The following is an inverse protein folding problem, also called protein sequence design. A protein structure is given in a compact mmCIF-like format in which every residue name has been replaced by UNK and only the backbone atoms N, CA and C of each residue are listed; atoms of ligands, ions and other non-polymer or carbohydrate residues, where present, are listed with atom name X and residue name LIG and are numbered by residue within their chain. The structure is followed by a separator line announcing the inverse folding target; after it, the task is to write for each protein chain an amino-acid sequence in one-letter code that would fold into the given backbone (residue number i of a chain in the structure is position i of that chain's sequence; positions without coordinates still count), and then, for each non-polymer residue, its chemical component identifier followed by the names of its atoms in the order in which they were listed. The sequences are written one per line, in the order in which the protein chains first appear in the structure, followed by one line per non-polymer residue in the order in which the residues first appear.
data_IF_403206378438
#
_entry.id   IF_403206378438
#
_cell.length_a   1.000
_cell.length_b   1.000
_cell.length_c   1.000
_cell.angle_alpha   90.00
_cell.angle_beta   90.00
_cell.angle_gamma   90.00
#
_symmetry.space_group_name_H-M   'P 1'
#
loop_
_entity.id
_entity.type
_entity.pdbx_description
1 polymer ?
#
# COMPACT_ATOMS: atom_id res chain seq x y z
N UNK A 1 15.35 -24.94 56.12
CA UNK A 1 13.89 -24.71 57.14
C UNK A 1 13.64 -23.04 56.69
N UNK A 2 11.84 -23.98 56.08
CA UNK A 2 10.47 -23.89 56.93
C UNK A 2 9.70 -22.61 56.49
N UNK A 3 8.89 -22.26 55.90
CA UNK A 3 7.71 -23.32 55.77
C UNK A 3 6.20 -22.75 54.86
N UNK A 4 6.47 -23.49 53.98
CA UNK A 4 4.76 -23.14 53.05
C UNK A 4 3.86 -24.17 54.00
N UNK A 5 2.95 -24.07 54.09
CA UNK A 5 1.64 -23.64 53.09
C UNK A 5 0.27 -22.88 53.07
N UNK A 6 -0.63 -22.72 51.80
CA UNK A 6 -2.07 -22.94 51.90
C UNK A 6 -2.77 -22.14 52.26
N UNK A 7 -4.29 -22.25 52.03
CA UNK A 7 -5.04 -23.35 51.38
C UNK A 7 -5.94 -22.52 49.51
N UNK A 8 -6.45 -23.35 48.94
CA UNK A 8 -7.53 -23.49 47.86
C UNK A 8 -9.10 -23.65 48.48
N UNK A 9 -9.77 -22.51 47.79
CA UNK A 9 -10.92 -23.08 47.71
C UNK A 9 -11.61 -23.11 46.26
N UNK A 10 -11.72 -24.31 45.25
CA UNK A 10 -12.91 -24.24 44.85
C UNK A 10 -14.20 -24.94 44.95
N UNK A 11 -15.24 -24.61 44.37
CA UNK A 11 -16.64 -25.24 43.76
C UNK A 11 -17.55 -24.22 43.40
N UNK A 12 -18.75 -24.82 43.16
CA UNK A 12 -18.79 -25.65 41.69
C UNK A 12 -19.93 -24.71 40.71
N UNK A 13 -20.05 -25.86 39.65
CA UNK A 13 -20.80 -25.42 38.56
C UNK A 13 -22.42 -25.62 38.99
N UNK A 14 -23.13 -24.48 38.24
CA UNK A 14 -24.46 -24.90 38.46
C UNK A 14 -24.87 -24.77 37.09
N UNK A 15 -25.67 -25.27 36.29
CA UNK A 15 -26.00 -25.40 35.07
C UNK A 15 -27.82 -24.40 34.71
N UNK A 16 -28.14 -24.04 34.21
CA UNK A 16 -29.18 -23.71 34.27
C UNK A 16 -29.78 -23.47 32.27
N UNK A 17 -30.67 -24.36 32.23
CA UNK A 17 -31.74 -24.45 31.38
C UNK A 17 -32.34 -23.33 30.88
N UNK A 18 -32.15 -22.62 29.95
CA UNK A 18 -33.13 -21.77 29.57
C UNK A 18 -34.11 -22.31 27.79
N UNK A 19 -34.41 -23.26 27.33
CA UNK A 19 -35.52 -23.93 26.51
C UNK A 19 -36.49 -21.83 26.29
N UNK A 20 -36.18 -22.00 24.69
CA UNK A 20 -37.21 -21.38 23.77
C UNK A 20 -37.74 -21.99 23.62
N UNK A 21 -39.30 -21.60 22.68
CA UNK A 21 -40.09 -22.40 22.64
C UNK A 21 -40.17 -22.34 20.94
N UNK A 22 -40.10 -23.50 20.32
CA UNK A 22 -40.72 -23.81 19.01
C UNK A 22 -41.88 -23.17 18.45
N UNK A 23 -42.14 -22.10 18.13
CA UNK A 23 -43.31 -21.35 17.47
C UNK A 23 -42.82 -21.52 15.69
N UNK A 24 -43.49 -22.23 15.06
CA UNK A 24 -43.76 -21.61 13.44
C UNK A 24 -43.75 -22.80 12.61
N UNK A 25 -45.08 -23.61 13.03
CA UNK A 25 -45.34 -24.34 11.48
C UNK A 25 -46.39 -23.67 10.52
N UNK A 26 -46.19 -23.89 9.20
CA UNK A 26 -46.63 -23.94 7.53
C UNK A 26 -47.06 -22.32 7.43
N UNK A 27 -46.34 -22.41 6.11
CA UNK A 27 -47.20 -21.32 4.77
C UNK A 27 -46.33 -22.05 3.75
N UNK A 28 -46.00 -23.13 3.44
CA UNK A 28 -45.07 -23.38 2.11
C UNK A 28 -46.25 -23.52 0.87
N UNK A 29 -46.83 -22.69 0.10
CA UNK A 29 -48.00 -22.53 -0.55
C UNK A 29 -46.86 -22.44 -2.06
N UNK A 30 -46.98 -23.33 -2.87
CA UNK A 30 -45.87 -23.74 -4.46
C UNK A 30 -47.12 -23.02 -5.00
N UNK A 31 -46.27 -21.69 -6.04
CA UNK A 31 -46.76 -21.11 -7.08
C UNK A 31 -46.07 -21.80 -8.31
N UNK A 32 -47.02 -22.64 -9.01
CA UNK A 32 -46.53 -22.55 -10.09
C UNK A 32 -45.84 -21.80 -11.53
N UNK A 33 -44.73 -21.03 -11.94
CA UNK A 33 -44.43 -20.07 -12.13
C UNK A 33 -43.75 -20.87 -13.70
N UNK A 34 -44.64 -20.19 -14.60
CA UNK A 34 -44.61 -20.57 -16.08
C UNK A 34 -43.50 -20.92 -16.63
N UNK A 35 -42.92 -21.93 -17.68
CA UNK A 35 -41.89 -21.92 -18.33
C UNK A 35 -42.84 -21.05 -19.69
N UNK A 36 -42.57 -20.21 -20.07
CA UNK A 36 -42.37 -20.08 -21.35
C UNK A 36 -40.59 -19.58 -21.59
N UNK A 37 -40.51 -20.02 -22.76
CA UNK A 37 -39.51 -19.91 -24.22
C UNK A 37 -38.20 -18.81 -23.56
N UNK A 38 -36.78 -19.65 -23.50
CA UNK A 38 -35.67 -18.96 -23.19
C UNK A 38 -35.15 -18.74 -24.63
N UNK A 39 -35.06 -18.16 -25.25
CA UNK A 39 -34.35 -17.63 -26.43
C UNK A 39 -32.85 -17.47 -26.44
N UNK A 40 -31.86 -18.37 -27.08
CA UNK A 40 -30.79 -18.15 -26.55
C UNK A 40 -29.83 -16.86 -27.26
N UNK A 41 -29.61 -15.86 -26.58
CA UNK A 41 -29.17 -14.82 -26.51
C UNK A 41 -27.87 -14.70 -27.26
N UNK A 42 -27.51 -14.36 -28.50
CA UNK A 42 -26.89 -14.16 -29.46
C UNK A 42 -25.32 -13.39 -29.02
N UNK A 43 -24.37 -14.17 -28.91
CA UNK A 43 -23.29 -13.68 -28.93
C UNK A 43 -22.67 -12.26 -29.20
N UNK A 44 -22.77 -11.18 -28.12
CA UNK A 44 -22.31 -10.44 -27.60
C UNK A 44 -21.23 -10.27 -26.95
N UNK A 45 -20.48 -11.89 -26.25
CA UNK A 45 -19.46 -11.43 -25.66
C UNK A 45 -17.77 -11.88 -26.49
N UNK A 46 -17.55 -10.40 -26.63
CA UNK A 46 -16.13 -10.40 -27.34
C UNK A 46 -15.96 -9.08 -26.75
N UNK A 47 -16.60 -7.70 -26.20
CA UNK A 47 -15.75 -6.72 -25.68
C UNK A 47 -14.86 -6.91 -24.58
N UNK A 48 -13.45 -7.87 -24.66
CA UNK A 48 -12.73 -7.48 -23.58
C UNK A 48 -12.83 -6.06 -23.28
N UNK A 49 -13.49 -5.74 -22.03
CA UNK A 49 -13.06 -4.40 -21.60
C UNK A 49 -11.74 -4.74 -20.56
N UNK A 50 -10.91 -4.14 -21.41
CA UNK A 50 -9.44 -3.88 -20.68
C UNK A 50 -9.64 -2.61 -19.31
N UNK A 51 -10.49 -3.34 -18.38
CA UNK A 51 -10.48 -2.53 -17.27
C UNK A 51 -9.01 -2.40 -16.86
N UNK A 52 -8.75 -0.76 -16.64
CA UNK A 52 -7.98 -0.60 -16.68
C UNK A 52 -7.13 -1.05 -15.44
N UNK A 53 -5.64 -1.38 -14.83
CA UNK A 53 -5.44 -2.21 -13.50
C UNK A 53 -5.64 -1.30 -12.43
N UNK A 54 -6.66 -1.61 -11.85
CA UNK A 54 -7.04 -1.07 -10.48
C UNK A 54 -6.34 -1.45 -9.48
N UNK A 55 -5.82 -0.56 -9.03
CA UNK A 55 -4.90 -0.14 -8.10
C UNK A 55 -5.11 -0.94 -6.98
N UNK A 56 -4.75 -1.68 -6.19
CA UNK A 56 -5.54 -2.12 -4.68
C UNK A 56 -4.90 -1.00 -3.63
N UNK A 57 -5.77 -1.29 -2.71
CA UNK A 57 -5.66 -0.01 -1.45
C UNK A 57 -6.47 -0.66 -0.12
N UNK A 58 -6.33 -1.89 -0.42
CA UNK A 58 -6.80 -2.69 0.96
C UNK A 58 -5.73 -4.51 0.50
N UNK A 59 -5.56 -4.74 1.56
CA UNK A 59 -4.47 -6.02 1.61
C UNK A 59 -5.48 -6.77 0.92
N UNK A 60 -6.74 -7.22 1.19
CA UNK A 60 -7.79 -7.84 0.32
C UNK A 60 -7.92 -7.78 -1.11
N UNK A 61 -8.04 -6.73 -1.69
CA UNK A 61 -7.72 -6.34 -2.61
C UNK A 61 -6.18 -6.85 -3.64
N UNK A 62 -5.40 -6.63 -2.93
CA UNK A 62 -3.67 -7.48 -2.95
C UNK A 62 -3.48 -8.37 -3.32
N UNK A 63 -4.90 -9.40 -2.20
CA UNK A 63 -4.59 -10.42 -2.18
C UNK A 63 -5.04 -11.89 -3.54
N UNK A 64 -6.51 -11.17 -3.74
CA UNK A 64 -7.05 -10.85 -5.07
C UNK A 64 -6.42 -10.54 -6.27
N UNK A 65 -5.66 -9.37 -6.34
CA UNK A 65 -4.49 -9.52 -7.04
C UNK A 65 -3.44 -10.57 -7.40
N UNK A 66 -3.06 -11.03 -6.44
CA UNK A 66 -2.29 -12.44 -6.77
C UNK A 66 -2.96 -13.63 -7.13
N UNK A 67 -3.65 -13.64 -6.57
CA UNK A 67 -4.46 -14.78 -7.32
C UNK A 67 -4.51 -14.58 -8.52
N UNK A 68 -5.26 -13.57 -8.43
CA UNK A 68 -5.81 -13.61 -10.71
C UNK A 68 -4.22 -13.63 -11.45
N UNK A 69 -3.20 -13.42 -10.56
CA UNK A 69 -1.77 -12.93 -11.14
C UNK A 69 -1.27 -14.56 -11.36
N UNK A 70 -1.80 -15.34 -10.43
CA UNK A 70 -1.58 -17.19 -10.34
C UNK A 70 -0.51 -17.10 -9.37
N UNK A 71 -0.64 -16.71 -8.37
CA UNK A 71 0.31 -16.90 -7.63
C UNK A 71 -0.03 -17.99 -6.67
N UNK A 72 0.87 -18.90 -5.69
CA UNK A 72 0.33 -20.27 -5.06
C UNK A 72 -0.34 -19.49 -3.97
N UNK A 73 -0.90 -20.37 -3.55
CA UNK A 73 -1.15 -20.38 -1.51
C UNK A 73 -0.38 -19.85 -0.81
N UNK A 74 0.94 -20.14 -1.45
CA UNK A 74 2.33 -19.91 -0.26
C UNK A 74 2.50 -18.70 -0.29
N UNK A 75 2.83 -18.12 -1.73
CA UNK A 75 2.62 -16.40 -1.74
C UNK A 75 1.96 -15.95 -1.16
N UNK A 76 0.92 -16.29 -0.65
CA UNK A 76 -0.47 -15.16 -0.40
C UNK A 76 -0.42 -15.25 0.98
N UNK A 77 0.15 -16.40 2.07
CA UNK A 77 0.42 -17.06 3.40
C UNK A 77 1.59 -15.95 3.87
N UNK A 78 2.57 -16.04 3.26
CA UNK A 78 4.24 -15.35 2.98
C UNK A 78 3.72 -13.73 3.21
N UNK A 79 3.20 -13.20 2.27
CA UNK A 79 2.06 -12.22 1.86
C UNK A 79 1.46 -11.59 3.32
N UNK A 80 0.63 -12.44 3.89
CA UNK A 80 -0.50 -12.28 4.89
C UNK A 80 0.47 -11.83 6.32
N UNK A 81 2.08 -12.27 6.06
CA UNK A 81 2.55 -12.48 7.21
C UNK A 81 3.61 -11.14 7.10
N UNK A 82 3.87 -10.56 6.09
CA UNK A 82 4.36 -9.63 5.77
C UNK A 82 3.01 -8.29 5.97
N UNK A 83 2.11 -8.78 5.77
CA UNK A 83 0.89 -7.25 6.39
C UNK A 83 0.67 -7.11 7.37
N UNK A 84 0.73 -8.66 8.68
CA UNK A 84 1.07 -8.16 9.86
C UNK A 84 2.22 -7.33 10.50
N UNK A 85 3.15 -8.20 10.00
CA UNK A 85 4.67 -7.14 10.06
C UNK A 85 4.51 -5.89 9.73
N UNK A 86 3.81 -5.28 8.25
CA UNK A 86 3.20 -3.38 8.09
C UNK A 86 1.97 -3.15 9.08
N UNK A 87 1.43 -3.97 9.52
CA UNK A 87 0.40 -3.46 10.62
C UNK A 87 1.16 -3.11 11.82
N UNK A 88 2.11 -3.71 12.07
CA UNK A 88 3.07 -3.01 13.70
C UNK A 88 4.11 -2.47 13.22
N UNK A 89 4.66 -2.07 12.07
CA UNK A 89 5.08 -0.50 11.37
C UNK A 89 4.62 0.05 11.14
N UNK A 90 3.45 0.50 10.56
CA UNK A 90 2.97 1.32 10.17
C UNK A 90 0.84 1.70 10.97
N UNK A 91 0.60 0.98 11.25
CA UNK A 91 -0.78 0.61 12.21
C UNK A 91 -0.93 2.26 12.50
N UNK A 92 -0.25 2.96 13.06
CA UNK A 92 -0.79 4.24 13.41
C UNK A 92 -0.26 5.48 12.62
N UNK A 93 -0.18 5.34 11.56
CA UNK A 93 -0.09 5.79 10.28
C UNK A 93 -0.71 6.44 9.61
N UNK A 94 -0.78 7.85 9.18
CA UNK A 94 -2.17 8.10 8.65
C UNK A 94 -0.95 9.11 7.67
N UNK A 95 -1.57 9.22 6.24
CA UNK A 95 -0.56 9.83 4.83
C UNK A 95 -1.16 11.20 4.68
N UNK A 96 -0.04 12.41 4.58
CA UNK A 96 -0.75 13.67 4.01
C UNK A 96 -1.77 13.69 3.21
N UNK A 97 -2.17 12.89 2.77
CA UNK A 97 -3.47 12.74 1.86
C UNK A 97 -4.90 12.15 2.73
N UNK A 98 -4.56 11.97 4.26
CA UNK A 98 -5.64 11.15 5.20
C UNK A 98 -5.59 10.00 5.21
N UNK A 99 -5.31 9.14 4.01
CA UNK A 99 -5.21 7.61 3.86
C UNK A 99 -4.50 7.00 5.14
N UNK A 100 -4.31 6.20 6.09
CA UNK A 100 -3.56 4.96 6.28
C UNK A 100 -2.39 4.54 5.49
N UNK A 101 -1.32 4.49 6.22
CA UNK A 101 -0.33 4.57 5.78
C UNK A 101 -0.09 3.09 4.81
N UNK A 102 -1.19 2.12 5.59
CA UNK A 102 -1.27 0.74 5.20
C UNK A 102 -1.35 0.69 3.45
N UNK A 103 -2.75 1.58 3.13
CA UNK A 103 -3.45 1.99 2.03
C UNK A 103 -2.37 1.80 1.16
N UNK A 104 -1.53 2.78 1.26
CA UNK A 104 0.05 3.56 0.51
C UNK A 104 0.75 1.72 -0.13
N UNK A 105 1.37 1.20 1.61
CA UNK A 105 2.15 0.09 1.09
C UNK A 105 1.74 -1.34 0.31
N UNK A 106 0.28 -0.99 0.46
CA UNK A 106 -0.56 -1.66 -0.52
C UNK A 106 -0.73 -1.67 -2.17
N UNK A 107 -0.93 -0.13 -2.11
CA UNK A 107 -0.65 0.19 -3.54
C UNK A 107 0.54 0.86 -4.20
N UNK A 108 1.53 0.34 -3.74
CA UNK A 108 2.69 0.58 -3.73
C UNK A 108 3.14 -1.36 -4.37
N UNK A 109 2.93 -1.88 -3.79
CA UNK A 109 3.04 -2.98 -3.95
C UNK A 109 2.02 -3.83 -5.26
N UNK A 110 0.90 -3.04 -5.12
CA UNK A 110 0.00 -3.44 -5.99
C UNK A 110 0.34 -2.84 -7.76
N UNK A 111 0.93 -1.93 -7.51
CA UNK A 111 1.53 -1.35 -9.18
C UNK A 111 3.11 -2.42 -9.23
N UNK A 112 3.97 -3.03 -8.47
CA UNK A 112 4.82 -4.18 -8.84
C UNK A 112 4.76 -5.09 -8.93
N UNK A 113 3.19 -5.49 -8.29
CA UNK A 113 2.75 -6.98 -8.81
C UNK A 113 2.04 -6.92 -10.47
N UNK A 114 1.54 -5.53 -10.61
CA UNK A 114 0.69 -5.62 -11.95
C UNK A 114 1.81 -5.17 -12.72
N UNK A 115 3.07 -4.76 -12.82
CA UNK A 115 4.03 -4.82 -13.57
C UNK A 115 4.92 -6.21 -13.78
N UNK A 116 4.62 -6.70 -13.26
CA UNK A 116 4.99 -8.74 -13.38
C UNK A 116 6.33 -8.52 -12.23
N UNK A 117 6.55 -7.87 -11.49
CA UNK A 117 7.53 -7.70 -10.71
C UNK A 117 7.61 -9.42 -9.44
N UNK A 118 8.59 -9.91 -9.17
CA UNK A 118 9.19 -10.93 -8.16
C UNK A 118 8.49 -11.00 -7.12
N UNK A 119 7.97 -12.35 -6.88
CA UNK A 119 7.46 -11.87 -5.03
C UNK A 119 7.87 -11.24 -4.31
N UNK A 120 9.80 -11.02 -4.04
CA UNK A 120 10.56 -10.67 -3.10
C UNK A 120 10.41 -8.90 -3.55
N UNK A 121 10.14 -8.30 -4.88
CA UNK A 121 10.43 -7.32 -5.39
C UNK A 121 8.77 -6.42 -4.61
N UNK A 122 7.33 -7.21 -4.82
CA UNK A 122 6.57 -7.19 -4.26
C UNK A 122 6.49 -7.21 -2.61
N UNK A 123 6.96 -7.86 -1.80
CA UNK A 123 7.01 -8.00 -0.68
C UNK A 123 8.19 -6.89 -0.40
N UNK A 124 9.13 -6.28 -0.89
CA UNK A 124 10.01 -5.00 -0.81
C UNK A 124 9.28 -3.79 -0.82
N UNK A 125 8.63 -3.58 -2.09
CA UNK A 125 7.61 -2.66 -2.55
C UNK A 125 6.54 -2.31 -1.68
N UNK A 126 5.94 -3.61 -0.39
CA UNK A 126 5.14 -3.77 0.50
C UNK A 126 5.73 -2.94 1.96
N UNK A 127 7.08 -3.31 1.92
CA UNK A 127 7.66 -2.80 3.57
C UNK A 127 8.73 -1.75 2.91
N UNK A 128 8.78 -1.29 1.75
CA UNK A 128 9.72 -0.18 1.41
C UNK A 128 9.87 0.94 2.30
N UNK A 129 8.72 1.28 3.03
CA UNK A 129 9.38 2.37 3.90
C UNK A 129 9.24 2.01 5.35
N UNK A 130 9.82 0.67 5.51
CA UNK A 130 10.29 0.45 7.25
C UNK A 130 10.45 1.11 7.60
N UNK A 131 12.34 1.55 7.17
CA UNK A 131 13.36 2.30 8.20
C UNK A 131 12.96 3.51 7.92
N UNK A 132 12.39 3.99 7.30
CA UNK A 132 11.95 5.62 6.99
C UNK A 132 10.68 5.80 8.00
N UNK A 133 9.89 5.46 7.78
CA UNK A 133 8.32 5.71 8.63
C UNK A 133 7.96 4.87 9.88
N UNK A 134 8.67 3.31 9.46
CA UNK A 134 7.87 2.32 10.34
C UNK A 134 8.53 2.51 11.93
N UNK A 135 7.90 2.32 12.69
CA UNK A 135 7.80 1.93 14.40
C UNK A 135 8.25 1.12 14.41
N UNK A 136 9.46 0.77 14.92
CA UNK A 136 9.93 -0.66 15.40
C UNK A 136 9.70 -0.82 16.83
N UNK A 137 9.69 -1.97 17.33
CA UNK A 137 9.37 -2.46 18.27
C UNK A 137 9.34 -1.80 19.92
N UNK A 138 11.02 -1.38 20.06
CA UNK A 138 11.26 -0.36 20.96
C UNK A 138 10.95 1.22 20.78
N UNK A 139 9.84 1.33 19.90
CA UNK A 139 9.18 2.66 19.52
C UNK A 139 9.96 3.87 18.89
N UNK A 140 11.33 3.09 17.88
CA UNK A 140 12.06 3.91 17.07
C UNK A 140 12.30 3.77 16.04
N UNK A 141 12.71 4.55 14.70
CA UNK A 141 13.07 4.59 13.43
C UNK A 141 14.00 4.52 13.18
N UNK A 142 14.67 4.03 11.87
CA UNK A 142 15.70 3.90 11.71
C UNK A 142 16.20 2.69 10.94
N UNK A 143 17.52 2.42 10.73
CA UNK A 143 18.16 0.84 9.63
C UNK A 143 19.24 0.59 10.78
N UNK A 144 18.45 1.02 12.32
CA UNK A 144 19.90 -0.23 13.02
C UNK A 144 20.28 -1.20 13.10
N UNK A 145 21.31 -1.59 13.41
CA UNK A 145 21.16 -3.28 13.08
C UNK A 145 20.27 -4.10 14.00
N UNK A 146 19.99 -3.61 15.19
CA UNK A 146 18.63 -4.42 15.77
C UNK A 146 17.19 -4.17 15.03
N UNK A 147 16.74 -2.98 14.28
CA UNK A 147 15.71 -2.73 13.37
C UNK A 147 15.78 -3.80 11.99
N UNK A 148 17.06 -3.65 11.79
CA UNK A 148 17.66 -4.74 10.39
C UNK A 148 17.37 -6.31 10.72
N UNK A 149 17.71 -6.75 11.73
CA UNK A 149 17.74 -8.33 12.55
C UNK A 149 15.92 -8.48 12.68
N UNK A 150 15.33 -7.51 13.22
CA UNK A 150 14.26 -7.99 13.91
C UNK A 150 13.51 -7.62 12.28
N UNK A 151 13.88 -6.74 11.39
CA UNK A 151 12.70 -7.27 9.89
C UNK A 151 13.26 -8.34 9.04
N UNK A 152 14.83 -8.75 8.86
CA UNK A 152 14.93 -9.91 8.51
C UNK A 152 14.61 -10.99 9.19
N UNK A 153 14.01 -11.48 10.45
CA UNK A 153 14.06 -12.69 11.35
C UNK A 153 12.49 -12.87 10.53
N UNK A 154 11.89 -11.60 9.77
CA UNK A 154 10.73 -11.55 9.58
C UNK A 154 9.91 -11.84 8.42
N UNK A 155 11.20 -11.20 7.61
CA UNK A 155 10.77 -11.42 5.79
C UNK A 155 11.69 -12.23 5.18
N UNK A 156 12.76 -12.66 5.80
CA UNK A 156 14.39 -13.22 5.55
C UNK A 156 15.21 -12.07 4.89
N UNK A 157 16.27 -12.62 4.62
CA UNK A 157 17.41 -11.89 4.50
C UNK A 157 17.01 -11.50 3.30
N UNK A 158 17.26 -11.62 1.99
CA UNK A 158 16.73 -11.05 0.49
C UNK A 158 16.01 -9.80 1.16
N UNK A 159 14.47 -10.19 1.54
CA UNK A 159 13.56 -8.94 1.74
C UNK A 159 14.20 -7.67 2.21
N UNK A 160 14.43 -8.12 3.25
CA UNK A 160 15.45 -7.17 3.96
C UNK A 160 16.52 -6.38 3.17
N UNK A 161 17.38 -6.70 3.14
CA UNK A 161 18.33 -6.34 2.27
C UNK A 161 17.84 -5.37 1.24
N UNK A 162 16.47 -5.82 0.49
CA UNK A 162 16.28 -4.99 -0.79
C UNK A 162 15.55 -3.92 -0.09
N UNK A 163 14.72 -4.08 0.98
CA UNK A 163 14.00 -2.68 1.73
C UNK A 163 15.64 -2.02 1.49
N UNK A 164 16.08 -2.47 2.63
CA UNK A 164 17.55 -1.52 2.91
C UNK A 164 18.24 -0.49 2.02
N UNK A 165 18.36 -1.50 0.63
CA UNK A 165 18.51 -0.63 -0.63
C UNK A 165 17.78 0.14 -1.14
N UNK A 166 16.35 0.00 -1.30
CA UNK A 166 16.02 1.16 -1.28
C UNK A 166 15.54 2.13 -0.53
N UNK A 167 15.70 1.59 1.02
CA UNK A 167 15.60 2.87 2.03
C UNK A 167 17.41 3.84 1.53
N UNK A 168 18.09 3.54 0.82
CA UNK A 168 19.54 4.22 0.30
C UNK A 168 19.63 4.55 -1.05
N UNK A 169 18.61 4.15 -1.99
CA UNK A 169 18.61 4.58 -3.58
C UNK A 169 18.20 6.15 -3.21
N UNK A 170 19.13 6.31 -3.90
CA UNK A 170 18.75 7.97 -4.10
C UNK A 170 17.72 8.58 -5.43
N UNK A 171 16.91 8.59 -5.06
CA UNK A 171 15.91 9.29 -5.95
C UNK A 171 14.75 10.92 -5.78
N UNK A 172 14.86 11.31 -6.71
CA UNK A 172 14.04 12.87 -6.44
C UNK A 172 13.72 13.80 -7.81
N UNK A 173 13.35 14.55 -7.64
CA UNK A 173 12.78 15.60 -9.11
C UNK A 173 14.18 15.43 -9.95
N UNK A 174 15.40 15.86 -9.22
CA UNK A 174 16.21 16.48 -10.19
C UNK A 174 17.05 14.96 -10.52
N UNK A 175 17.22 13.88 -9.95
CA UNK A 175 17.62 12.55 -10.31
C UNK A 175 16.77 12.18 -11.63
N UNK A 176 15.60 12.12 -11.60
CA UNK A 176 14.35 11.41 -12.10
C UNK A 176 14.45 12.33 -13.58
N UNK A 177 14.47 13.78 -13.72
CA UNK A 177 14.96 14.43 -14.64
C UNK A 177 16.25 14.49 -15.74
N UNK A 178 17.29 13.86 -15.04
CA UNK A 178 18.65 13.82 -15.72
C UNK A 178 18.71 12.39 -15.95
N UNK A 179 17.38 11.30 -15.48
CA UNK A 179 17.70 10.11 -16.04
C UNK A 179 16.77 10.42 -17.43
N UNK A 180 15.81 11.26 -17.28
CA UNK A 180 14.79 11.52 -18.79
C UNK A 180 16.12 12.04 -20.09
N UNK A 181 16.88 12.79 -19.35
CA UNK A 181 17.72 14.04 -20.47
C UNK A 181 18.80 13.28 -20.92
N UNK A 182 19.36 12.40 -19.74
CA UNK A 182 20.44 11.35 -20.43
C UNK A 182 20.22 10.22 -20.64
N UNK A 183 19.00 9.45 -19.98
CA UNK A 183 18.61 8.24 -20.79
C UNK A 183 19.28 7.25 -19.43
N UNK A 184 19.27 5.46 -19.64
CA UNK A 184 20.02 4.73 -18.63
C UNK A 184 21.43 4.67 -18.80
N UNK A 185 21.49 4.63 -17.25
CA UNK A 185 23.17 4.20 -16.86
C UNK A 185 23.63 2.89 -17.03
N UNK A 186 23.98 2.13 -17.72
CA UNK A 186 24.74 0.38 -17.20
C UNK A 186 24.76 -0.27 -15.71
N UNK A 187 24.90 0.89 -14.91
CA UNK A 187 25.28 0.73 -13.61
C UNK A 187 23.66 1.33 -13.05
N UNK A 188 22.63 1.32 -13.53
CA UNK A 188 21.34 1.86 -13.41
C UNK A 188 20.85 0.62 -12.64
N UNK A 189 20.77 0.55 -10.92
CA UNK A 189 19.98 -0.63 -10.65
C UNK A 189 18.07 -0.49 -10.83
N UNK A 190 17.77 -0.97 -12.03
CA UNK A 190 16.63 -1.05 -12.64
C UNK A 190 15.33 -2.03 -11.30
N UNK A 191 15.58 -2.62 -10.68
CA UNK A 191 14.71 -2.90 -9.52
C UNK A 191 14.44 -1.82 -8.70
N UNK A 192 15.40 -1.04 -8.18
CA UNK A 192 15.53 0.02 -7.32
C UNK A 192 14.72 1.22 -8.08
N UNK A 193 15.21 1.18 -8.97
CA UNK A 193 14.12 2.62 -9.88
C UNK A 193 12.46 1.73 -9.98
N UNK A 194 12.30 0.64 -10.29
CA UNK A 194 10.67 0.37 -10.37
C UNK A 194 9.84 0.31 -8.87
N UNK A 195 11.25 0.12 -7.98
CA UNK A 195 10.19 0.42 -6.70
C UNK A 195 9.87 1.80 -6.16
N UNK A 196 11.12 2.52 -6.59
CA UNK A 196 10.93 4.51 -6.82
C UNK A 196 9.64 4.61 -7.47
N UNK A 197 9.34 4.23 -8.86
CA UNK A 197 8.65 4.62 -9.50
C UNK A 197 6.61 4.03 -9.02
N UNK A 198 6.82 2.64 -9.00
CA UNK A 198 5.68 1.81 -7.54
C UNK A 198 5.57 2.83 -6.55
N UNK A 199 5.98 3.47 -6.09
CA UNK A 199 5.90 4.18 -4.74
C UNK A 199 4.95 5.44 -5.21
N UNK A 200 5.92 6.22 -6.83
CA UNK A 200 5.34 7.20 -7.19
C UNK A 200 3.64 7.19 -7.61
N UNK A 201 3.54 5.90 -8.06
CA UNK A 201 2.50 5.15 -8.92
C UNK A 201 0.87 5.66 -7.81
N UNK A 202 1.73 4.84 -6.22
CA UNK A 202 0.51 4.88 -5.37
C UNK A 202 0.24 6.57 -4.94
N UNK A 203 1.35 7.17 -4.46
CA UNK A 203 1.33 8.62 -4.00
C UNK A 203 1.33 9.92 -4.99
N UNK A 204 0.89 9.64 -6.25
CA UNK A 204 0.09 9.87 -6.81
C UNK A 204 -1.39 9.47 -7.82
N UNK A 205 -2.06 8.45 -7.53
CA UNK A 205 -3.20 7.70 -7.49
C UNK A 205 -4.43 8.42 -6.86
N UNK A 206 -5.42 8.17 -7.30
CA UNK A 206 -7.03 8.48 -6.89
C UNK A 206 -6.57 10.52 -6.43
N UNK A 207 -6.31 11.12 -7.28
CA UNK A 207 -5.56 12.63 -6.82
C UNK A 207 -4.94 12.63 -5.89
N UNK A 208 -3.88 12.07 -5.50
CA UNK A 208 -2.90 12.21 -5.06
C UNK A 208 -1.64 13.18 -4.94
N UNK A 209 -1.84 13.41 -5.94
CA UNK A 209 -0.51 14.04 -6.53
C UNK A 209 -0.67 15.35 -5.82
N UNK A 210 -2.43 15.90 -6.55
CA UNK A 210 -3.23 16.69 -6.08
C UNK A 210 -2.89 17.42 -4.75
N UNK A 211 -3.50 16.21 -4.14
CA UNK A 211 -3.86 16.48 -3.02
C UNK A 211 -2.68 16.32 -1.53
N UNK A 212 -2.08 15.35 -1.62
CA UNK A 212 -0.61 15.23 -0.49
C UNK A 212 -0.19 16.41 -0.68
N UNK A 213 0.51 17.50 -1.09
CA UNK A 213 1.02 19.00 -1.03
C UNK A 213 2.59 18.51 -0.90
N UNK A 214 2.94 17.17 -1.37
CA UNK A 214 4.70 16.71 -1.55
C UNK A 214 5.24 18.03 -2.36
N UNK A 215 6.09 18.73 -1.90
CA UNK A 215 7.30 19.33 -3.01
C UNK A 215 7.44 18.83 -4.04
N UNK A 216 7.48 17.70 -4.26
CA UNK A 216 8.27 16.90 -5.51
C UNK A 216 6.89 17.54 -6.76
N UNK A 217 5.45 17.48 -6.39
CA UNK A 217 4.20 17.93 -7.37
C UNK A 217 4.10 19.13 -7.45
N UNK A 218 5.11 19.84 -6.73
CA UNK A 218 4.46 21.55 -7.36
C UNK A 218 5.46 21.82 -8.57
N UNK A 219 6.66 20.58 -8.85
CA UNK A 219 7.26 20.81 -10.23
C UNK A 219 6.23 20.34 -11.76
N UNK A 220 6.00 20.97 -12.60
CA UNK A 220 4.97 20.68 -13.35
C UNK A 220 5.72 19.71 -14.16
N UNK A 221 6.40 19.12 -14.17
CA UNK A 221 7.14 17.97 -15.19
C UNK A 221 7.46 17.19 -14.40
N UNK A 222 7.05 17.18 -13.11
CA UNK A 222 7.78 15.81 -12.57
C UNK A 222 6.80 14.16 -13.28
N UNK A 223 5.43 14.22 -12.46
CA UNK A 223 4.66 13.14 -13.37
C UNK A 223 5.03 12.89 -15.26
N UNK A 224 5.41 13.82 -15.97
CA UNK A 224 5.68 13.44 -17.42
C UNK A 224 7.12 13.42 -17.21
N UNK A 225 7.85 13.67 -16.40
CA UNK A 225 9.51 12.94 -16.33
C UNK A 225 9.04 11.25 -15.78
N UNK A 226 8.37 10.87 -14.86
CA UNK A 226 8.12 9.65 -14.49
C UNK A 226 6.92 8.59 -15.65
N UNK A 227 6.48 9.47 -16.41
CA UNK A 227 5.54 8.54 -17.72
C UNK A 227 7.28 8.29 -18.38
N UNK A 228 8.04 9.39 -18.81
CA UNK A 228 8.68 9.09 -20.16
C UNK A 228 9.93 7.78 -18.98
N UNK A 229 10.20 8.11 -18.15
CA UNK A 229 11.64 7.43 -17.89
C UNK A 229 10.26 5.85 -17.62
N UNK A 230 9.29 5.76 -17.08
CA UNK A 230 8.84 3.98 -16.99
C UNK A 230 8.46 3.75 -18.65
N UNK A 231 8.42 4.46 -19.77
CA UNK A 231 8.41 3.90 -20.67
C UNK A 231 9.57 3.49 -21.58
N UNK A 232 10.72 4.39 -20.88
CA UNK A 232 12.12 4.37 -21.55
C UNK A 232 12.68 2.92 -20.88
N UNK A 233 11.83 2.81 -19.68
CA UNK A 233 12.54 1.26 -19.02
C UNK A 233 11.47 0.11 -19.35
N UNK A 234 10.53 0.25 -19.92
CA UNK A 234 9.76 -0.89 -20.09
C UNK A 234 8.59 -0.93 -19.08
N UNK A 235 8.06 -0.23 -18.32
CA UNK A 235 7.70 -0.32 -16.90
C UNK A 235 6.21 0.37 -17.27
N UNK A 236 5.55 -0.44 -18.25
CA UNK A 236 4.54 0.45 -19.12
C UNK A 236 3.52 0.99 -18.25
N UNK A 237 3.42 -0.69 -17.11
CA UNK A 237 1.98 -0.20 -16.03
C UNK A 237 1.97 1.31 -15.50
N UNK A 238 3.79 1.38 -14.57
CA UNK A 238 4.00 2.81 -13.93
C UNK A 238 3.60 4.10 -15.10
N UNK A 239 3.57 3.73 -16.53
CA UNK A 239 3.82 4.37 -17.44
C UNK A 239 1.81 5.05 -17.47
N UNK A 240 1.12 4.25 -18.06
CA UNK A 240 -0.14 4.45 -17.84
C UNK A 240 -0.33 5.21 -16.34
N UNK A 241 -0.17 4.76 -15.20
CA UNK A 241 -0.61 5.25 -13.91
C UNK A 241 -0.15 6.60 -14.01
N UNK A 242 0.73 7.02 -13.89
CA UNK A 242 1.48 8.47 -14.47
C UNK A 242 1.10 9.48 -15.48
N UNK A 243 0.77 8.81 -16.56
CA UNK A 243 -0.58 9.53 -17.75
C UNK A 243 -1.81 9.30 -16.72
N UNK A 244 -2.50 8.78 -16.32
CA UNK A 244 -3.58 9.11 -15.19
C UNK A 244 -3.15 10.36 -14.33
N UNK A 245 -2.63 9.73 -13.55
CA UNK A 245 -1.84 11.07 -12.49
C UNK A 245 -2.17 12.42 -12.62
N UNK A 246 -1.27 12.69 -14.38
CA UNK A 246 -1.47 14.06 -15.36
C UNK A 246 -2.97 14.51 -15.47
N UNK A 247 -3.29 13.75 -15.58
CA UNK A 247 -5.05 14.37 -16.41
C UNK A 247 -5.45 14.25 -14.81
N UNK A 248 -5.34 13.70 -14.23
CA UNK A 248 -6.18 14.10 -12.69
C UNK A 248 -5.47 15.66 -12.10
N UNK A 249 -4.50 15.81 -12.19
CA UNK A 249 -3.57 16.61 -12.06
C UNK A 249 -4.47 18.44 -12.66
N UNK A 250 -5.15 17.96 -14.01
CA UNK A 250 -5.11 19.15 -14.95
C UNK A 250 -6.40 19.70 -14.66
N UNK A 251 -7.32 18.26 -14.13
CA UNK A 251 -8.88 18.45 -13.83
C UNK A 251 -8.39 18.71 -12.09
N UNK A 252 -7.91 20.05 -12.17
CA UNK A 252 -8.24 20.03 -10.39
C UNK A 252 -9.11 21.55 -9.97
N UNK A 253 -10.28 21.86 -10.79
CA UNK A 253 -11.01 23.14 -10.70
C UNK A 253 -12.12 23.05 -9.85
N UNK A 254 -12.38 21.68 -9.45
CA UNK A 254 -13.40 20.84 -8.59
C UNK A 254 -12.73 21.50 -6.93
N UNK A 255 -11.77 21.57 -7.29
CA UNK A 255 -10.77 22.04 -5.63
C UNK A 255 -10.35 23.03 -5.39
N UNK A 256 -12.22 23.81 -4.66
CA UNK A 256 -12.24 25.54 -5.25
C UNK A 256 -11.69 25.74 -3.62
N UNK A 257 -11.89 27.28 -3.74
CA UNK A 257 -11.21 28.13 -2.49
C UNK A 257 -11.62 27.48 -1.00
N UNK A 258 -12.17 27.32 -0.88
CA UNK A 258 -12.92 26.44 0.14
C UNK A 258 -12.32 25.22 1.29
N UNK A 259 -11.84 24.46 0.08
CA UNK A 259 -11.30 23.07 0.42
C UNK A 259 -9.66 23.62 0.27
N UNK A 260 -9.70 24.91 0.45
CA UNK A 260 -7.96 25.11 0.65
C UNK A 260 -7.99 25.43 2.28
N UNK A 261 -9.20 25.37 3.01
CA UNK A 261 -8.60 26.01 4.52
C UNK A 261 -8.46 24.23 5.41
N UNK A 262 -8.32 23.17 4.85
CA UNK A 262 -8.24 22.14 5.54
C UNK A 262 -5.93 21.69 4.99
N UNK A 263 -5.66 22.98 4.08
CA UNK A 263 -4.29 22.62 3.47
C UNK A 263 -3.20 23.52 4.39
N UNK A 264 -3.58 24.27 5.29
CA UNK A 264 -2.44 24.99 6.20
C UNK A 264 -1.90 23.80 7.40
N UNK A 265 -0.66 23.55 6.83
CA UNK A 265 -0.16 22.86 7.73
C UNK A 265 -0.16 22.74 9.09
N UNK A 266 -0.42 22.20 10.22
CA UNK A 266 -0.47 22.64 11.66
C UNK A 266 0.79 23.85 11.95
N UNK A 267 0.78 24.62 12.22
CA UNK A 267 2.03 25.92 12.37
C UNK A 267 2.88 24.98 13.06
N UNK A 268 3.90 24.29 12.10
CA UNK A 268 5.05 23.74 13.10
C UNK A 268 5.40 24.24 14.46
N UNK A 269 5.99 23.72 15.58
CA UNK A 269 5.63 24.03 16.52
C UNK A 269 7.14 25.09 16.37
N UNK A 270 7.47 26.32 17.32
CA UNK A 270 8.56 27.30 17.24
C UNK A 270 9.48 26.75 17.46
N UNK A 271 9.45 25.72 18.35
CA UNK A 271 10.74 24.48 18.67
C UNK A 271 11.17 23.48 17.55
N UNK A 272 10.15 23.07 16.82
CA UNK A 272 10.27 22.10 15.54
C UNK A 272 10.95 22.96 14.44
N UNK A 273 10.68 24.32 14.16
CA UNK A 273 11.12 25.03 12.99
C UNK A 273 12.55 25.92 13.60
N UNK A 274 12.72 25.84 14.72
CA UNK A 274 14.40 26.27 15.72
C UNK A 274 15.40 25.01 15.22
N UNK A 275 14.91 23.60 15.91
CA UNK A 275 15.71 22.70 15.52
C UNK A 275 15.90 22.12 14.08
N UNK A 276 14.80 22.17 13.36
CA UNK A 276 15.74 22.31 12.04
C UNK A 276 16.80 23.23 11.67
N UNK A 277 16.40 24.59 11.98
CA UNK A 277 17.79 25.68 11.47
C UNK A 277 19.25 25.03 12.37
N UNK A 278 18.92 24.22 13.24
CA UNK A 278 19.71 23.79 13.75
C UNK A 278 20.62 22.88 13.14
N UNK A 279 20.21 21.91 12.70
CA UNK A 279 20.12 21.02 11.92
C UNK A 279 20.68 21.02 10.49
N UNK A 280 20.56 22.30 9.86
CA UNK A 280 20.49 22.86 8.75
C UNK A 280 19.97 22.14 7.56
N UNK A 281 18.75 21.50 8.08
CA UNK A 281 17.84 21.45 7.13
C UNK A 281 16.34 22.59 7.36
N UNK A 282 16.03 22.87 5.59
CA UNK A 282 15.76 24.02 5.36
C UNK A 282 14.59 23.61 5.30
#
# INVERSE_FOLDING_TARGET
MCFLPGPTKAQPADAVLLAAPLMMQNLLAAHPCDRQGFRPAENHCNRRIRLSPTLAQTNLQLYQQLRTAGHSRQDLVILQRDNETACMLFGSKIRSTGRPFLCHAVGTASAALAQGASLDLIRTAFLHAAYKHGRFPDGTRGNSDAHRSWLRERTGAEVEKLVFAFSQYPFNVSIARKLVDNGPDENQNKEMLLLKLCNDVDDSHDFGALLAHKPRYSDPHYLSDLETLSTRFGFNVCAEFFARARRDMADNQWLDAETVYSRFPFPRSLVGEIWRRIKGRN
#
